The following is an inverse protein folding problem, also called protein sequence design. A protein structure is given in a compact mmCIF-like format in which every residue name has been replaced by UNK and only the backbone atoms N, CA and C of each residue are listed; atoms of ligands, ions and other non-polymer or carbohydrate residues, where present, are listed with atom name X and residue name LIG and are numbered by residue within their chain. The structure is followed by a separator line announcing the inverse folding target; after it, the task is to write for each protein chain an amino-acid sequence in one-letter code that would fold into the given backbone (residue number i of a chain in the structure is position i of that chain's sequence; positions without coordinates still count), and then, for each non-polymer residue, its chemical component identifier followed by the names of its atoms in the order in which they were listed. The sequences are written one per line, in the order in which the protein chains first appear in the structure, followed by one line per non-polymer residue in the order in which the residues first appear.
data_IF_532396531165
#
_entry.id   IF_532396531165
#
_cell.length_a   1.000
_cell.length_b   1.000
_cell.length_c   1.000
_cell.angle_alpha   90.00
_cell.angle_beta   90.00
_cell.angle_gamma   90.00
#
_symmetry.space_group_name_H-M   'P 1'
#
loop_
_entity.id
_entity.type
_entity.pdbx_description
1 polymer ?
#
# COMPACT_ATOMS: atom_id res chain seq x y z
N UNK A 1 -17.88 5.41 2.16
CA UNK A 1 -16.62 5.79 2.46
C UNK A 1 -16.71 5.09 3.69
N UNK A 2 -15.58 3.91 3.83
CA UNK A 2 -15.89 3.25 5.51
C UNK A 2 -14.39 3.47 5.83
N UNK A 3 -14.28 3.52 7.18
CA UNK A 3 -13.50 3.96 8.06
C UNK A 3 -12.56 2.04 7.99
N UNK A 4 -11.14 1.62 7.55
CA UNK A 4 -10.13 0.50 7.80
C UNK A 4 -9.25 0.92 8.60
N UNK A 5 -8.89 -0.42 9.13
CA UNK A 5 -8.03 -0.58 10.00
C UNK A 5 -6.63 -1.42 9.08
N UNK A 6 -5.48 -1.33 9.33
CA UNK A 6 -4.90 -2.43 8.87
C UNK A 6 -5.01 -3.68 9.48
N UNK A 7 -4.70 -4.59 8.95
CA UNK A 7 -5.04 -6.06 9.87
C UNK A 7 -3.20 -6.42 9.65
N UNK A 8 -3.33 -7.55 8.43
CA UNK A 8 -2.04 -8.33 8.67
C UNK A 8 -1.30 -7.56 7.59
N UNK A 9 -0.32 -7.85 7.76
CA UNK A 9 1.21 -8.43 6.43
C UNK A 9 1.65 -9.58 6.27
N UNK A 10 1.25 -10.08 5.29
CA UNK A 10 1.90 -11.63 4.85
C UNK A 10 2.78 -11.59 3.81
N UNK A 11 3.76 -12.36 3.69
CA UNK A 11 4.94 -12.07 2.88
C UNK A 11 5.52 -13.25 2.00
N UNK A 12 5.54 -13.33 0.67
CA UNK A 12 6.25 -14.13 -0.06
C UNK A 12 7.33 -13.72 0.08
N UNK A 13 8.44 -14.42 0.30
CA UNK A 13 9.77 -14.51 -0.11
C UNK A 13 10.17 -14.77 -1.49
N UNK A 14 9.50 -15.99 -1.38
CA UNK A 14 9.99 -16.75 -2.69
C UNK A 14 9.76 -15.76 -3.87
N UNK A 15 8.69 -14.69 -3.91
CA UNK A 15 8.25 -14.02 -5.12
C UNK A 15 8.64 -12.96 -4.86
N UNK A 16 9.05 -12.16 -3.86
CA UNK A 16 9.36 -10.62 -3.65
C UNK A 16 8.37 -9.42 -3.25
N UNK A 17 6.94 -10.68 -2.76
CA UNK A 17 5.75 -10.13 -3.03
C UNK A 17 5.46 -10.07 -1.04
N UNK A 18 4.11 -9.06 -0.89
CA UNK A 18 3.65 -8.93 0.15
C UNK A 18 1.93 -8.92 0.08
N UNK A 19 1.32 -9.17 0.73
CA UNK A 19 -0.32 -8.63 1.11
C UNK A 19 -0.50 -7.93 2.22
N UNK A 20 -0.93 -7.31 2.16
CA UNK A 20 -1.67 -5.95 3.47
C UNK A 20 -3.29 -6.48 3.27
N UNK A 21 -3.55 -6.60 4.44
CA UNK A 21 -4.79 -6.24 4.64
C UNK A 21 -5.68 -5.35 5.43
N UNK A 22 -6.88 -4.86 4.75
CA UNK A 22 -7.30 -3.72 5.54
C UNK A 22 -8.58 -4.30 5.90
N UNK A 23 -9.06 -4.08 7.11
CA UNK A 23 -9.96 -4.58 7.97
C UNK A 23 -11.38 -3.63 8.03
N UNK A 24 -12.23 -3.74 8.01
CA UNK A 24 -13.26 -2.39 8.39
C UNK A 24 -13.89 -2.45 10.10
N UNK A 25 -13.50 -1.58 10.35
CA UNK A 25 -14.00 -1.26 11.75
C UNK A 25 -14.90 -2.32 12.76
N UNK A 26 -15.88 -2.34 12.01
CA UNK A 26 -16.98 -3.22 11.72
C UNK A 26 -16.53 -5.25 11.69
N UNK A 27 -15.23 -4.83 11.25
CA UNK A 27 -15.03 -6.17 10.65
C UNK A 27 -15.88 -7.30 9.89
N UNK A 28 -16.66 -6.43 9.06
CA UNK A 28 -17.69 -7.28 8.34
C UNK A 28 -16.90 -7.36 7.13
N UNK A 29 -16.11 -6.58 6.34
CA UNK A 29 -14.93 -6.86 5.19
C UNK A 29 -13.44 -6.66 5.48
N UNK A 30 -13.08 -7.77 4.46
CA UNK A 30 -11.68 -7.46 4.26
C UNK A 30 -10.77 -6.76 2.89
N UNK A 31 -10.07 -6.16 2.71
CA UNK A 31 -9.83 -5.49 1.56
C UNK A 31 -8.25 -6.05 1.54
N UNK A 32 -8.02 -7.04 0.75
CA UNK A 32 -6.50 -7.27 0.69
C UNK A 32 -5.34 -6.57 -0.55
N UNK A 33 -4.64 -6.54 -0.35
CA UNK A 33 -3.81 -5.20 -1.49
C UNK A 33 -2.49 -5.99 -1.48
N UNK A 34 -2.68 -6.27 -2.63
CA UNK A 34 -0.93 -7.15 -3.12
C UNK A 34 -0.06 -5.59 -3.57
N UNK A 35 1.46 -5.66 -2.38
CA UNK A 35 2.24 -5.22 -3.28
C UNK A 35 3.50 -6.02 -2.99
N UNK A 36 5.27 -5.19 -3.15
CA UNK A 36 6.00 -5.78 -3.62
C UNK A 36 6.68 -5.61 -1.84
N UNK A 37 7.55 -6.70 -1.58
CA UNK A 37 7.77 -6.91 -0.58
C UNK A 37 8.54 -5.70 0.57
N UNK A 38 8.92 -4.78 -0.61
CA UNK A 38 9.85 -3.98 0.24
C UNK A 38 9.04 -3.00 0.65
N UNK A 39 7.87 -2.51 -0.10
CA UNK A 39 6.51 -1.76 0.76
C UNK A 39 6.09 -2.79 1.84
N UNK A 40 5.61 -3.93 1.98
CA UNK A 40 5.39 -4.83 2.15
C UNK A 40 6.31 -4.45 3.85
N UNK A 41 7.63 -4.87 4.21
CA UNK A 41 8.44 -4.09 4.89
C UNK A 41 8.41 -2.84 5.30
N UNK A 42 8.48 -1.95 4.76
CA UNK A 42 7.97 -0.78 5.08
C UNK A 42 6.76 -0.44 6.07
N UNK A 43 5.64 -1.12 5.69
CA UNK A 43 4.33 -0.86 6.61
C UNK A 43 4.61 -1.86 7.67
N UNK A 44 4.97 -3.20 7.79
CA UNK A 44 5.78 -3.81 8.96
C UNK A 44 6.18 -3.35 9.94
N UNK A 45 7.34 -2.27 9.20
CA UNK A 45 8.24 -1.47 9.86
C UNK A 45 7.27 -0.40 10.92
N UNK A 46 6.47 0.26 10.75
CA UNK A 46 5.71 1.14 11.05
C UNK A 46 4.48 0.59 12.11
N UNK A 47 4.28 -0.68 11.83
CA UNK A 47 2.91 -1.61 12.44
C UNK A 47 4.24 -2.18 13.97
N UNK A 48 5.11 -2.10 13.89
CA UNK A 48 6.39 -2.65 14.68
C UNK A 48 6.62 -1.81 15.62
N UNK A 49 6.94 -0.05 14.78
CA UNK A 49 7.72 0.95 15.62
C UNK A 49 8.90 0.39 15.49
N UNK A 50 9.47 -0.22 14.54
CA UNK A 50 10.58 -0.45 14.32
C UNK A 50 11.61 0.73 13.68
N UNK A 51 12.30 1.00 14.49
CA UNK A 51 13.22 2.26 14.56
C UNK A 51 14.44 2.14 13.00
N UNK A 52 14.76 2.91 12.04
CA UNK A 52 16.02 2.17 11.42
C UNK A 52 17.51 3.36 11.93
N UNK A 53 18.81 2.73 11.68
CA UNK A 53 19.51 3.38 11.94
C UNK A 53 20.03 5.02 11.31
N UNK A 54 18.90 5.03 9.91
CA UNK A 54 19.06 5.68 9.70
C UNK A 54 17.30 6.73 8.75
N UNK A 55 16.91 7.88 8.40
CA UNK A 55 15.77 7.88 8.05
C UNK A 55 15.55 7.22 6.86
N UNK A 56 14.44 6.50 6.71
CA UNK A 56 13.74 6.08 5.00
C UNK A 56 13.14 6.94 4.64
N UNK A 57 12.40 6.74 3.41
CA UNK A 57 11.81 8.26 2.47
C UNK A 57 10.44 8.53 3.31
N UNK A 58 9.62 6.99 4.36
CA UNK A 58 8.60 7.70 5.10
C UNK A 58 8.90 8.96 5.91
N UNK A 59 10.00 8.22 6.46
CA UNK A 59 10.17 9.06 7.85
C UNK A 59 11.60 11.01 7.16
N UNK A 60 11.87 10.51 5.96
CA UNK A 60 12.22 11.62 5.46
C UNK A 60 10.70 12.65 5.44
N UNK A 61 10.04 12.22 4.35
CA UNK A 61 8.96 12.84 4.03
C UNK A 61 7.89 13.24 5.32
N UNK A 62 7.98 12.46 6.64
CA UNK A 62 7.21 12.88 7.55
C UNK A 62 7.93 13.80 8.20
N UNK A 63 9.07 13.77 8.50
CA UNK A 63 9.86 15.08 9.09
C UNK A 63 9.60 16.31 8.45
N UNK A 64 9.48 16.26 6.68
CA UNK A 64 9.22 17.59 5.78
C UNK A 64 7.90 17.78 6.09
N UNK A 65 7.00 17.03 6.14
CA UNK A 65 5.76 17.82 6.66
C UNK A 65 5.58 18.27 7.93
N UNK A 66 6.16 17.94 8.98
CA UNK A 66 6.37 17.91 10.50
C UNK A 66 6.82 19.44 10.60
N UNK A 67 8.09 19.52 9.53
CA UNK A 67 8.93 20.89 9.23
C UNK A 67 8.17 21.88 8.54
N UNK A 68 7.03 21.62 8.03
CA UNK A 68 6.63 22.72 7.37
C UNK A 68 5.22 23.04 7.71
N UNK A 69 5.07 22.62 9.30
CA UNK A 69 3.65 22.28 10.22
C UNK A 69 2.59 21.56 9.44
N UNK A 70 2.30 21.12 8.57
CA UNK A 70 1.40 20.07 7.77
C UNK A 70 1.56 18.81 8.30
N UNK A 71 0.01 18.44 8.42
CA UNK A 71 -0.36 17.24 8.72
C UNK A 71 -1.14 16.22 7.59
N UNK A 72 -1.13 15.17 7.93
CA UNK A 72 -2.02 14.06 6.81
C UNK A 72 -3.32 13.89 7.75
N UNK A 73 -4.10 14.24 7.47
CA UNK A 73 -5.82 13.91 8.04
C UNK A 73 -6.34 12.94 7.87
N UNK A 74 -6.32 12.50 6.64
CA UNK A 74 -6.92 10.76 6.43
C UNK A 74 -5.85 10.38 4.80
N UNK A 75 -5.99 9.12 4.87
CA UNK A 75 -6.00 8.94 3.44
C UNK A 75 -7.04 7.90 3.22
N UNK A 76 -7.47 8.11 1.69
CA UNK A 76 -8.20 7.52 0.63
C UNK A 76 -7.86 6.31 -0.39
N UNK A 77 -8.09 5.08 -0.57
CA UNK A 77 -8.21 4.63 -1.20
C UNK A 77 -9.89 4.65 -2.42
N UNK A 78 -9.53 5.11 -3.33
CA UNK A 78 -10.80 5.92 -3.88
C UNK A 78 -11.23 5.45 -5.05
N UNK A 79 -9.75 4.55 -6.01
CA UNK A 79 -10.11 3.44 -7.31
C UNK A 79 -9.62 2.71 -7.14
N UNK A 80 -10.14 2.17 -8.18
CA UNK A 80 -9.52 0.81 -8.56
C UNK A 80 -9.85 0.29 -10.18
N UNK A 81 -8.72 0.30 -11.09
CA UNK A 81 -8.77 0.30 -12.33
C UNK A 81 -7.78 -0.79 -13.08
N UNK A 82 -8.41 -2.12 -13.68
CA UNK A 82 -6.77 -2.51 -14.23
C UNK A 82 -6.40 -3.41 -12.99
N UNK A 83 -6.66 -3.60 -11.75
CA UNK A 83 -6.48 -4.57 -10.93
C UNK A 83 -5.33 -3.44 -9.91
N UNK A 84 -5.35 -2.29 -10.35
CA UNK A 84 -4.69 -1.11 -9.62
C UNK A 84 -5.47 -0.36 -8.98
N UNK A 85 -5.04 -0.52 -7.13
CA UNK A 85 -6.01 0.67 -6.27
C UNK A 85 -5.08 2.06 -6.62
N UNK A 86 -5.85 2.93 -6.10
CA UNK A 86 -5.43 4.54 -6.12
C UNK A 86 -5.73 4.75 -4.67
N UNK A 87 -4.86 6.01 -4.55
CA UNK A 87 -4.46 6.29 -3.10
C UNK A 87 -5.03 7.81 -3.30
N UNK A 88 -5.00 8.42 -2.11
CA UNK A 88 -5.42 9.67 -1.86
C UNK A 88 -4.43 10.09 -0.45
N UNK A 89 -3.78 11.10 -0.58
CA UNK A 89 -2.90 11.53 1.38
C UNK A 89 -4.25 13.32 1.24
N UNK A 90 -4.78 13.14 2.25
CA UNK A 90 -5.46 14.58 2.42
C UNK A 90 -4.15 15.17 3.33
N UNK A 91 -3.31 16.04 3.31
CA UNK A 91 -2.54 16.90 3.66
C UNK A 91 -3.14 18.10 3.91
N UNK A 92 -2.65 18.90 5.32
CA UNK A 92 -3.43 19.94 5.78
C UNK A 92 -2.12 20.81 6.31
N UNK A 93 -2.18 22.30 5.74
CA UNK A 93 -1.39 23.00 6.58
C UNK A 93 -1.73 24.50 6.79
N UNK A 94 -2.58 24.95 7.65
CA UNK A 94 -3.12 26.05 8.14
C UNK A 94 -4.84 26.05 8.06
N UNK A 95 -4.91 26.57 6.93
CA UNK A 95 -6.30 26.54 6.31
C UNK A 95 -6.38 25.62 5.28
N UNK A 96 -5.13 25.28 4.23
CA UNK A 96 -4.97 24.91 3.04
C UNK A 96 -5.22 23.49 3.27
N UNK A 97 -6.00 22.94 2.11
CA UNK A 97 -6.11 21.21 1.93
C UNK A 97 -5.37 21.05 0.49
N UNK A 98 -4.30 20.18 0.56
CA UNK A 98 -4.09 19.34 -0.26
C UNK A 98 -4.10 18.30 -0.32
N UNK A 99 -4.41 17.93 -1.76
CA UNK A 99 -4.67 16.48 -1.69
C UNK A 99 -3.45 15.67 -3.18
N UNK A 100 -2.96 15.19 -2.66
CA UNK A 100 -1.81 14.28 -3.35
C UNK A 100 -1.91 12.82 -3.62
N UNK A 101 -1.91 12.33 -4.81
CA UNK A 101 -2.06 10.93 -5.44
C UNK A 101 -0.85 10.16 -5.02
N UNK A 102 -0.86 9.26 -4.67
CA UNK A 102 0.08 8.14 -3.92
C UNK A 102 -0.49 6.68 -4.15
N UNK A 103 0.92 5.78 -4.37
CA UNK A 103 0.68 4.45 -4.53
C UNK A 103 -0.14 3.87 -3.00
N UNK A 104 -1.08 2.71 -2.78
CA UNK A 104 -1.67 2.33 -1.52
C UNK A 104 -0.36 2.01 -0.57
N UNK A 105 0.61 0.97 -0.68
CA UNK A 105 1.51 0.79 0.14
C UNK A 105 2.08 2.24 0.51
N UNK A 106 2.73 3.17 -0.18
CA UNK A 106 3.15 4.28 0.68
C UNK A 106 2.17 5.13 1.32
N UNK A 107 0.90 5.30 0.99
CA UNK A 107 0.00 5.61 1.50
C UNK A 107 -0.29 5.31 3.07
N UNK A 108 -0.40 3.85 2.88
CA UNK A 108 -0.19 3.60 4.43
C UNK A 108 0.36 3.30 5.22
N UNK A 109 1.54 3.08 4.50
CA UNK A 109 2.99 3.63 5.33
C UNK A 109 2.82 4.85 6.40
N UNK A 110 2.59 6.09 5.44
CA UNK A 110 2.51 7.27 6.02
C UNK A 110 1.41 7.34 6.75
N UNK A 111 0.12 6.57 6.72
CA UNK A 111 -0.91 6.68 7.23
C UNK A 111 -0.80 6.38 8.85
N UNK A 112 0.28 5.11 8.90
CA UNK A 112 0.77 4.67 10.53
C UNK A 112 1.63 5.17 11.05
N UNK A 113 2.48 5.93 10.19
CA UNK A 113 3.26 7.13 10.90
C UNK A 113 2.92 8.29 11.20
N UNK A 114 2.15 8.73 10.77
CA UNK A 114 0.99 9.96 11.19
C UNK A 114 0.00 9.84 11.85
N UNK A 115 -0.44 8.28 12.25
CA UNK A 115 -1.31 8.09 12.69
C UNK A 115 -3.26 8.42 12.57
N UNK A 116 -2.99 8.69 11.00
CA UNK A 116 -4.28 8.86 9.87
C UNK A 116 -5.15 7.91 9.96
N UNK A 117 -6.34 8.70 9.73
CA UNK A 117 -7.40 7.36 9.39
C UNK A 117 -7.31 7.31 7.57
N UNK A 118 -7.61 5.89 7.81
CA UNK A 118 -7.76 5.29 6.34
C UNK A 118 -8.88 5.10 6.03
N UNK A 119 -9.29 5.53 4.85
CA UNK A 119 -10.73 5.41 4.29
C UNK A 119 -10.60 4.46 2.97
N UNK A 120 -11.53 3.94 2.94
CA UNK A 120 -12.23 2.92 1.53
C UNK A 120 -13.44 3.54 0.63
N UNK A 121 -13.62 3.59 -0.09
CA UNK A 121 -14.43 4.00 -1.07
C UNK A 121 -15.36 2.50 -1.00
N UNK A 122 -17.01 2.79 -1.44
CA UNK A 122 -17.80 1.86 -1.56
C UNK A 122 -17.71 1.01 -3.07
N UNK A 123 -16.96 1.79 -3.69
CA UNK A 123 -16.61 1.31 -4.93
C UNK A 123 -15.71 -0.06 -4.99
N UNK A 124 -14.43 0.61 -4.19
CA UNK A 124 -13.51 -0.05 -4.11
C UNK A 124 -13.68 -1.25 -3.42
N UNK A 125 -14.47 -1.25 -2.41
CA UNK A 125 -15.02 -2.59 -1.26
C UNK A 125 -15.62 -3.45 -2.14
N UNK A 126 -16.76 -3.06 -3.03
CA UNK A 126 -17.54 -3.56 -3.82
C UNK A 126 -16.71 -3.99 -5.06
N UNK A 127 -15.38 -4.06 -5.41
CA UNK A 127 -14.80 -4.56 -6.28
C UNK A 127 -13.71 -5.57 -5.93
N UNK A 128 -12.82 -4.80 -4.83
CA UNK A 128 -11.49 -5.60 -3.91
C UNK A 128 -12.32 -6.33 -2.83
N UNK A 129 -13.49 -5.76 -2.16
CA UNK A 129 -13.68 -5.90 -0.92
C UNK A 129 -14.06 -7.76 -0.83
N UNK A 130 -13.78 -8.30 0.12
CA UNK A 130 -14.17 -9.60 0.85
C UNK A 130 -14.92 -9.88 1.83
N UNK A 131 -15.50 -10.70 2.53
CA UNK A 131 -16.50 -10.79 3.75
C UNK A 131 -15.19 -11.42 4.59
N UNK A 132 -15.24 -11.00 5.77
CA UNK A 132 -14.13 -10.88 7.11
C UNK A 132 -14.35 -12.75 7.17
N UNK A 133 -15.36 -13.46 7.06
CA UNK A 133 -15.72 -14.90 7.45
C UNK A 133 -14.85 -15.72 6.19
N UNK A 134 -14.28 -14.92 5.59
CA UNK A 134 -13.78 -15.31 4.40
C UNK A 134 -12.10 -16.07 4.77
N UNK A 135 -11.58 -17.08 4.96
CA UNK A 135 -10.93 -18.11 5.52
C UNK A 135 -9.69 -17.00 5.02
N UNK A 136 -8.70 -16.13 5.52
CA UNK A 136 -7.65 -15.59 5.37
C UNK A 136 -6.58 -15.98 4.92
N UNK A 137 -6.24 -17.41 4.87
CA UNK A 137 -5.31 -18.70 5.14
C UNK A 137 -4.82 -19.03 3.66
N UNK A 138 -5.75 -19.37 3.00
CA UNK A 138 -5.50 -20.47 1.61
C UNK A 138 -6.31 -19.69 0.17
N UNK A 139 -7.22 -18.83 0.45
CA UNK A 139 -7.48 -18.35 -0.59
C UNK A 139 -6.75 -17.28 -0.83
N UNK A 140 -6.44 -16.22 -0.05
CA UNK A 140 -5.42 -14.94 -0.02
C UNK A 140 -4.07 -15.57 -1.01
N UNK A 141 -3.36 -16.58 -0.62
CA UNK A 141 -2.46 -17.66 -0.87
C UNK A 141 -2.63 -17.78 -2.52
N UNK A 142 -3.41 -18.23 -2.58
CA UNK A 142 -4.34 -18.88 -4.18
C UNK A 142 -4.42 -17.15 -5.04
N UNK A 143 -5.08 -16.52 -4.77
CA UNK A 143 -4.86 -14.63 -5.11
C UNK A 143 -3.59 -14.67 -5.40
N UNK A 144 -2.84 -14.20 -4.30
CA UNK A 144 -1.49 -13.82 -4.50
C UNK A 144 -0.68 -14.58 -5.29
N UNK A 145 -0.94 -15.82 -5.42
CA UNK A 145 -0.24 -16.79 -5.92
C UNK A 145 -0.14 -16.33 -7.87
N UNK A 146 -1.45 -16.20 -8.14
CA UNK A 146 -2.65 -15.82 -9.37
C UNK A 146 -2.13 -14.61 -9.77
N UNK A 147 -1.71 -13.61 -8.91
CA UNK A 147 -1.25 -12.15 -9.16
C UNK A 147 0.26 -11.95 -9.24
N UNK A 148 1.08 -12.86 -8.64
CA UNK A 148 2.18 -13.34 -9.33
C UNK A 148 2.69 -13.65 -10.25
N UNK A 149 2.18 -14.97 -10.55
CA UNK A 149 2.61 -15.27 -12.17
C UNK A 149 2.36 -14.40 -13.07
N UNK A 150 1.41 -13.84 -13.20
CA UNK A 150 1.46 -12.36 -13.93
C UNK A 150 2.61 -11.59 -14.19
N UNK A 151 3.83 -11.62 -12.52
CA UNK A 151 4.84 -10.81 -12.46
C UNK A 151 6.07 -11.85 -13.15
N UNK A 152 6.07 -13.25 -13.09
CA UNK A 152 6.92 -13.85 -13.65
C UNK A 152 7.72 -13.50 -15.32
N UNK A 153 6.39 -12.86 -16.23
CA UNK A 153 6.54 -12.44 -17.48
C UNK A 153 7.53 -11.08 -17.53
N UNK A 154 7.52 -10.38 -16.35
CA UNK A 154 8.37 -9.15 -15.70
C UNK A 154 9.47 -9.54 -15.06
N UNK A 155 9.62 -10.19 -14.59
CA UNK A 155 10.44 -10.93 -13.60
C UNK A 155 12.18 -11.49 -14.58
N UNK A 156 11.23 -12.26 -15.80
CA UNK A 156 12.14 -13.07 -16.88
C UNK A 156 12.69 -12.18 -17.78
N UNK A 157 11.78 -11.22 -17.88
CA UNK A 157 11.90 -9.92 -18.58
C UNK A 157 13.64 -8.97 -17.82
N UNK A 158 13.31 -9.11 -16.67
CA UNK A 158 14.71 -8.41 -15.60
C UNK A 158 15.41 -9.08 -15.64
N UNK A 159 15.61 -10.24 -16.18
CA UNK A 159 16.70 -11.57 -15.74
C UNK A 159 17.51 -11.61 -17.33
N UNK A 160 16.75 -11.14 -18.17
CA UNK A 160 17.31 -11.18 -19.68
C UNK A 160 17.56 -9.76 -20.25
N UNK A 161 17.13 -8.11 -19.13
CA UNK A 161 17.40 -7.01 -19.97
C UNK A 161 18.98 -6.83 -19.88
N UNK A 162 19.39 -6.07 -21.23
CA UNK A 162 20.71 -5.76 -20.73
C UNK A 162 21.19 -4.20 -20.83
N UNK A 163 22.21 -3.63 -20.65
CA UNK A 163 22.65 -2.19 -20.73
C UNK A 163 22.46 -1.51 -21.85
N UNK A 164 22.21 -2.36 -22.89
CA UNK A 164 21.59 -1.81 -24.51
C UNK A 164 20.89 -1.62 -24.63
N UNK A 165 19.58 -2.47 -23.74
CA UNK A 165 17.77 -1.93 -24.57
C UNK A 165 17.84 -1.05 -23.66
N UNK A 166 18.16 0.07 -23.07
CA UNK A 166 18.07 0.85 -22.19
C UNK A 166 19.02 2.80 -23.30
N UNK A 167 19.77 2.15 -24.04
CA UNK A 167 20.12 2.79 -25.15
C UNK A 167 19.10 4.00 -25.77
N UNK A 168 19.18 5.18 -25.75
CA UNK A 168 17.84 5.77 -26.72
C UNK A 168 18.37 5.52 -28.24
N UNK A 169 17.19 5.29 -28.97
CA UNK A 169 17.54 5.09 -30.17
C UNK A 169 17.94 6.45 -31.08
N UNK A 170 18.89 6.63 -31.52
CA UNK A 170 19.31 7.97 -32.51
C UNK A 170 18.31 8.07 -33.69
#
# INVERSE_FOLDING_TARGET
MQKMNIGTVLFDQSKGAAVVTLVEEQGERVLPIFIGIWEGMAIFREINRTASPRPVLHDILYNLLQGFQARLEKVVLDAVQESTYYAQLYVTQQDLTMIADARPSDALALALKFQAPIYVTEAVLATGGKRADFAVGEELREEAQAALDTSEDVRAWLENVRPEDFADPQ
#
